data_IF_124567333916
#
_entry.id   IF_124567333916
#
_cell.length_a   1.000
_cell.length_b   1.000
_cell.length_c   1.000
_cell.angle_alpha   90.00
_cell.angle_beta   90.00
_cell.angle_gamma   90.00
#
_symmetry.space_group_name_H-M   'P 1'
#
loop_
_entity.id
_entity.type
_entity.pdbx_description
1 polymer ?
#
# COMPACT_ATOMS: atom_id res chain seq x y z
N UNK A 1 -28.30 3.64 3.94
CA UNK A 1 -28.74 2.51 3.29
C UNK A 1 -27.82 1.24 4.06
N UNK A 2 -28.01 0.60 5.26
CA UNK A 2 -27.07 -0.39 5.64
C UNK A 2 -27.42 -1.34 4.64
N UNK A 3 -26.38 -1.77 2.95
CA UNK A 3 -26.38 -2.67 2.38
C UNK A 3 -25.74 -4.03 3.08
N UNK A 4 -26.50 -5.10 3.18
CA UNK A 4 -26.45 -6.17 3.64
C UNK A 4 -25.42 -6.63 2.43
N UNK A 5 -24.18 -7.46 3.37
CA UNK A 5 -23.46 -7.98 2.38
C UNK A 5 -23.94 -9.30 1.30
N UNK A 6 -23.05 -9.08 0.37
CA UNK A 6 -23.00 -9.70 -0.96
C UNK A 6 -24.27 -9.29 -2.28
N UNK A 7 -23.99 -8.14 -2.63
CA UNK A 7 -23.82 -7.60 -3.80
C UNK A 7 -22.53 -7.72 -4.72
N UNK A 8 -22.13 -9.05 -5.25
CA UNK A 8 -21.15 -9.13 -6.30
C UNK A 8 -20.90 -8.20 -7.16
N UNK A 9 -21.92 -8.14 -7.22
CA UNK A 9 -22.28 -6.88 -9.11
C UNK A 9 -21.51 -5.51 -8.14
N UNK A 10 -21.92 -5.00 -7.19
CA UNK A 10 -21.86 -3.41 -6.16
C UNK A 10 -20.68 -3.73 -6.00
N UNK A 11 -20.21 -4.84 -5.22
CA UNK A 11 -18.75 -5.01 -5.02
C UNK A 11 -17.53 -5.15 -6.00
N UNK A 12 -17.85 -6.00 -7.29
CA UNK A 12 -17.08 -5.31 -8.31
C UNK A 12 -17.22 -4.06 -8.66
N UNK A 13 -17.97 -3.76 -9.09
CA UNK A 13 -18.11 -2.07 -9.67
C UNK A 13 -16.94 -1.07 -8.94
N UNK A 14 -17.01 -1.37 -7.42
CA UNK A 14 -16.27 -0.31 -6.77
C UNK A 14 -15.33 -1.14 -6.37
N UNK A 15 -14.54 -2.41 -6.65
CA UNK A 15 -13.20 -2.16 -6.78
C UNK A 15 -12.68 -1.95 -8.23
N UNK A 16 -13.81 -1.97 -9.44
CA UNK A 16 -13.01 -1.82 -10.81
C UNK A 16 -12.92 -0.17 -10.52
N UNK A 17 -13.71 0.49 -10.11
CA UNK A 17 -13.34 2.29 -9.56
C UNK A 17 -12.46 2.78 -9.02
N UNK A 18 -12.20 1.87 -7.47
CA UNK A 18 -11.61 2.38 -6.87
C UNK A 18 -10.32 1.95 -7.31
N UNK A 19 -9.88 1.00 -8.57
CA UNK A 19 -8.53 1.01 -8.91
C UNK A 19 -8.15 2.11 -10.14
N UNK A 20 -9.11 2.59 -10.13
CA UNK A 20 -8.88 3.68 -11.32
C UNK A 20 -8.78 5.31 -10.46
N UNK A 21 -7.47 6.14 -10.82
CA UNK A 21 -7.13 7.43 -9.89
C UNK A 21 -8.18 8.19 -10.51
N UNK A 22 -8.67 9.26 -9.18
CA UNK A 22 -10.39 10.06 -10.10
C UNK A 22 -9.69 10.62 -10.88
N UNK A 23 -8.44 11.53 -11.14
CA UNK A 23 -8.05 12.35 -11.50
C UNK A 23 -8.02 12.00 -13.38
N UNK A 24 -8.18 10.88 -13.85
CA UNK A 24 -8.52 10.24 -14.76
C UNK A 24 -9.92 10.29 -15.25
N UNK A 25 -10.92 10.66 -14.22
CA UNK A 25 -11.98 10.29 -14.19
C UNK A 25 -12.71 12.27 -14.75
N UNK A 26 -13.98 12.01 -15.91
CA UNK A 26 -14.03 13.81 -16.00
C UNK A 26 -14.98 14.00 -14.93
N UNK A 27 -14.34 15.83 -14.78
CA UNK A 27 -15.61 16.37 -13.90
C UNK A 27 -17.09 15.93 -14.31
N UNK A 28 -18.15 15.47 -13.30
CA UNK A 28 -19.11 15.78 -14.58
C UNK A 28 -19.39 13.90 -14.74
N UNK A 29 -18.85 12.84 -14.88
CA UNK A 29 -19.16 11.40 -15.11
C UNK A 29 -19.81 10.65 -13.35
N UNK A 30 -19.08 11.02 -12.56
CA UNK A 30 -19.05 10.98 -10.87
C UNK A 30 -20.43 11.74 -10.41
N UNK A 31 -21.79 12.00 -9.92
CA UNK A 31 -22.15 12.40 -9.38
C UNK A 31 -21.54 12.48 -8.09
N UNK A 32 -22.18 13.78 -7.32
CA UNK A 32 -21.83 13.42 -6.16
C UNK A 32 -22.15 12.59 -5.10
N UNK A 33 -23.01 12.15 -4.90
CA UNK A 33 -23.73 10.92 -4.57
C UNK A 33 -22.98 9.42 -4.86
N UNK A 34 -22.68 9.21 -6.18
CA UNK A 34 -22.00 8.07 -6.35
C UNK A 34 -20.54 8.39 -5.87
N UNK A 35 -20.10 9.51 -5.81
CA UNK A 35 -18.59 9.51 -5.17
C UNK A 35 -18.87 9.14 -3.78
N UNK A 36 -20.09 10.08 -3.20
CA UNK A 36 -20.21 9.39 -1.32
C UNK A 36 -20.29 8.23 -1.75
N UNK A 37 -21.25 7.33 -2.09
CA UNK A 37 -21.34 6.20 -2.58
C UNK A 37 -19.73 5.05 -2.40
N UNK A 38 -19.30 5.63 -3.26
CA UNK A 38 -18.09 4.74 -3.65
C UNK A 38 -17.12 4.59 -2.54
N UNK A 39 -16.92 6.28 -2.26
CA UNK A 39 -15.85 6.59 -0.73
C UNK A 39 -16.37 5.72 0.43
N UNK A 40 -17.75 5.46 0.66
CA UNK A 40 -18.31 4.89 1.45
C UNK A 40 -17.94 3.50 2.22
N UNK A 41 -17.74 2.98 0.79
CA UNK A 41 -17.14 1.25 0.16
C UNK A 41 -15.94 1.19 1.02
N UNK A 42 -15.41 2.35 0.97
CA UNK A 42 -13.56 2.16 0.86
C UNK A 42 -13.00 2.67 2.33
N UNK A 43 -13.92 3.61 2.69
CA UNK A 43 -13.58 4.19 4.21
C UNK A 43 -13.38 3.54 5.17
N UNK A 44 -11.91 3.26 5.86
CA UNK A 44 -11.87 2.98 6.87
C UNK A 44 -11.86 1.33 6.75
N UNK A 45 -12.06 0.81 5.42
CA UNK A 45 -12.37 -1.02 5.12
C UNK A 45 -11.03 -0.96 4.71
N UNK A 46 -10.27 -2.41 4.38
CA UNK A 46 -9.10 -2.33 4.10
C UNK A 46 -8.90 -2.46 2.37
N UNK A 47 -9.93 -2.47 1.75
CA UNK A 47 -10.11 -2.19 0.62
C UNK A 47 -9.01 -0.81 0.03
N UNK A 48 -8.50 -1.36 -1.05
CA UNK A 48 -7.41 0.44 -1.83
C UNK A 48 -8.34 1.29 -2.47
N UNK A 49 -7.83 2.17 -2.39
CA UNK A 49 -8.53 3.61 -3.27
C UNK A 49 -6.81 3.71 -4.12
N UNK A 50 -6.81 3.80 -4.90
CA UNK A 50 -5.53 3.92 -6.07
C UNK A 50 -5.45 5.43 -6.19
N UNK A 51 -6.42 6.38 -5.66
CA UNK A 51 -6.07 7.99 -5.43
C UNK A 51 -5.73 8.27 -4.06
N UNK A 52 -4.36 8.95 -4.41
CA UNK A 52 -3.79 9.47 -2.84
C UNK A 52 -5.23 10.71 -2.21
N UNK A 53 -5.13 10.77 -0.96
CA UNK A 53 -5.96 11.07 -0.28
C UNK A 53 -6.28 12.40 -0.46
N UNK A 54 -5.21 13.59 -0.80
CA UNK A 54 -5.19 14.66 -1.12
C UNK A 54 -5.88 14.73 -2.39
N UNK A 55 -5.97 13.75 -3.27
CA UNK A 55 -6.35 13.83 -4.56
C UNK A 55 -8.29 13.26 -5.08
N UNK A 56 -8.54 12.70 -3.79
CA UNK A 56 -9.66 12.29 -3.10
C UNK A 56 -10.49 13.90 -2.79
N UNK A 57 -9.50 14.67 -2.18
CA UNK A 57 -10.26 15.99 -1.77
C UNK A 57 -10.43 16.93 -2.97
N UNK A 58 -9.08 16.85 -3.51
CA UNK A 58 -9.32 17.61 -4.82
C UNK A 58 -10.48 17.43 -5.91
N UNK A 59 -10.32 16.36 -6.18
CA UNK A 59 -11.58 15.76 -7.37
C UNK A 59 -12.90 15.85 -5.89
N UNK A 60 -13.25 15.81 -4.95
CA UNK A 60 -13.99 16.30 -4.39
C UNK A 60 -14.84 17.48 -4.28
N UNK A 61 -13.81 18.45 -3.90
CA UNK A 61 -13.70 20.08 -4.14
C UNK A 61 -14.15 20.67 -5.48
N UNK A 62 -13.39 20.18 -6.40
CA UNK A 62 -14.13 20.48 -7.64
C UNK A 62 -15.20 20.21 -7.88
N UNK A 63 -15.40 19.05 -7.85
CA UNK A 63 -17.03 18.57 -8.21
C UNK A 63 -17.90 18.80 -7.85
N UNK A 64 -17.92 19.43 -6.41
CA UNK A 64 -18.62 20.79 -5.76
C UNK A 64 -18.69 21.85 -6.38
N UNK A 65 -17.76 22.56 -6.50
CA UNK A 65 -17.66 23.39 -7.42
C UNK A 65 -18.05 23.44 -8.72
N UNK A 66 -18.33 22.57 -9.21
CA UNK A 66 -18.81 22.72 -10.95
C UNK A 66 -20.46 22.75 -10.43
N UNK A 67 -20.88 22.51 -9.43
CA UNK A 67 -22.47 22.05 -8.79
C UNK A 67 -22.92 23.69 -8.90
N UNK A 68 -22.21 24.83 -8.36
CA UNK A 68 -22.13 25.97 -7.32
C UNK A 68 -21.93 26.58 -8.94
N UNK A 69 -21.34 26.87 -10.01
CA UNK A 69 -20.80 27.33 -10.90
C UNK A 69 -19.69 27.33 -11.47
N UNK A 70 -19.52 27.50 -13.28
CA UNK A 70 -18.15 27.53 -13.93
C UNK A 70 -17.13 28.57 -13.51
N UNK A 71 -17.26 29.54 -12.12
CA UNK A 71 -16.42 30.97 -11.90
C UNK A 71 -16.04 30.05 -10.76
N UNK A 72 -16.16 29.27 -9.63
CA UNK A 72 -15.79 28.56 -8.44
C UNK A 72 -15.30 27.07 -9.64
N UNK A 73 -15.24 26.45 -10.46
CA UNK A 73 -15.15 25.45 -10.77
C UNK A 73 -13.82 25.76 -11.44
N UNK A 74 -13.50 26.84 -12.19
CA UNK A 74 -12.00 27.61 -12.70
C UNK A 74 -11.21 28.04 -11.70
N UNK A 75 -11.67 28.11 -10.67
CA UNK A 75 -11.25 28.52 -9.50
C UNK A 75 -10.70 27.69 -8.29
N UNK A 76 -11.12 26.63 -8.28
CA UNK A 76 -10.58 25.33 -7.72
C UNK A 76 -9.60 24.60 -8.61
N UNK A 77 -9.96 24.50 -9.87
CA UNK A 77 -8.55 23.89 -10.93
C UNK A 77 -7.44 24.42 -10.48
N UNK A 78 -7.74 25.88 -10.58
CA UNK A 78 -5.98 26.39 -10.69
C UNK A 78 -5.65 26.49 -9.22
N UNK A 79 -6.52 26.50 -7.81
CA UNK A 79 -6.24 25.85 -6.59
C UNK A 79 -5.19 24.70 -5.90
N UNK A 80 -6.35 24.02 -6.95
CA UNK A 80 -5.80 22.69 -6.43
C UNK A 80 -4.82 21.51 -7.77
N UNK A 81 -3.78 22.04 -7.90
CA UNK A 81 -3.73 21.33 -8.24
C UNK A 81 -2.94 19.93 -8.45
N UNK A 82 -2.69 18.83 -9.37
CA UNK A 82 -2.72 17.45 -8.98
C UNK A 82 -1.16 17.45 -8.27
N UNK A 83 -1.12 16.20 -7.70
CA UNK A 83 0.24 15.50 -7.12
C UNK A 83 1.69 15.74 -8.19
N UNK A 84 1.27 15.26 -8.87
CA UNK A 84 2.04 15.70 -10.16
C UNK A 84 2.36 17.24 -10.62
N UNK A 85 1.77 18.22 -11.09
CA UNK A 85 2.19 19.20 -11.14
C UNK A 85 2.75 20.33 -10.28
N UNK A 86 2.80 19.18 -8.79
CA UNK A 86 3.42 19.93 -7.80
C UNK A 86 4.58 19.47 -7.70
N UNK A 87 4.89 18.12 -8.07
CA UNK A 87 6.39 17.87 -7.85
C UNK A 87 7.04 18.48 -8.95
N UNK A 88 6.73 18.52 -10.57
CA UNK A 88 7.24 19.30 -11.64
C UNK A 88 7.27 20.94 -10.86
N UNK A 89 6.70 21.55 -10.13
CA UNK A 89 6.50 23.16 -10.10
C UNK A 89 6.79 23.14 -8.41
N UNK A 90 8.33 23.44 -7.92
CA UNK A 90 8.59 23.90 -6.80
C UNK A 90 8.23 24.67 -6.64
N UNK A 91 7.78 25.61 -7.43
CA UNK A 91 7.21 26.96 -7.18
C UNK A 91 5.96 28.00 -7.35
N UNK A 92 4.61 26.82 -7.28
CA UNK A 92 3.51 26.83 -6.92
C UNK A 92 3.12 27.43 -5.81
N UNK A 93 3.06 28.96 -5.35
CA UNK A 93 2.61 29.70 -5.22
C UNK A 93 1.19 29.77 -5.45
N UNK A 94 0.44 29.47 -4.42
CA UNK A 94 -1.29 29.35 -4.87
C UNK A 94 -1.59 30.33 -4.24
N UNK A 95 -1.42 31.89 -5.60
CA UNK A 95 -2.19 32.74 -5.00
C UNK A 95 -3.43 32.66 -4.96
N UNK A 96 -4.07 32.55 -3.19
CA UNK A 96 -5.07 32.42 -2.77
C UNK A 96 -6.34 33.47 -3.40
N UNK A 97 -7.16 32.92 -4.26
CA UNK A 97 -8.12 33.79 -4.71
C UNK A 97 -9.34 33.74 -4.43
N UNK A 98 -10.07 34.48 -4.34
CA UNK A 98 -11.28 34.54 -3.55
C UNK A 98 -12.31 33.36 -4.66
N UNK A 99 -12.67 32.55 -3.75
CA UNK A 99 -13.78 31.74 -4.05
C UNK A 99 -15.04 31.76 -3.98
N UNK A 100 -15.88 32.33 -5.54
CA UNK A 100 -17.07 33.07 -5.65
C UNK A 100 -18.19 31.39 -5.05
N UNK A 101 -18.93 32.22 -4.02
CA UNK A 101 -19.67 31.27 -3.11
C UNK A 101 -19.40 30.12 -2.28
N UNK A 102 -17.83 30.36 -1.86
CA UNK A 102 -17.05 29.33 -1.63
C UNK A 102 -18.42 28.55 -0.14
N UNK A 103 -18.84 29.07 0.22
CA UNK A 103 -19.95 28.72 1.78
C UNK A 103 -20.81 27.44 1.00
N UNK A 104 -21.49 27.98 -0.76
CA UNK A 104 -22.07 26.85 -1.58
C UNK A 104 -21.16 25.68 -1.58
N UNK A 105 -20.06 25.90 -2.36
CA UNK A 105 -19.00 24.80 -2.46
C UNK A 105 -18.84 24.31 -1.15
N UNK A 106 -19.06 24.72 -0.20
CA UNK A 106 -18.63 23.81 0.99
C UNK A 106 -19.72 23.00 1.34
N UNK A 107 -21.35 23.64 1.55
CA UNK A 107 -22.27 22.71 1.74
C UNK A 107 -22.26 21.70 0.24
N UNK A 108 -22.12 21.63 -0.52
CA UNK A 108 -22.03 20.78 -1.50
C UNK A 108 -20.97 19.97 -1.42
N UNK A 109 -20.00 20.19 -0.65
CA UNK A 109 -18.72 19.14 -0.47
C UNK A 109 -18.93 18.48 0.69
N UNK A 110 -19.72 19.33 1.54
CA UNK A 110 -19.88 18.97 3.02
C UNK A 110 -20.32 17.15 2.92
N UNK A 111 -21.07 16.57 2.32
CA UNK A 111 -21.19 14.97 2.58
C UNK A 111 -20.20 14.18 2.20
N UNK A 112 -18.92 14.64 1.65
CA UNK A 112 -17.58 13.98 1.26
C UNK A 112 -16.88 13.93 2.21
N UNK A 113 -16.78 14.95 2.91
CA UNK A 113 -15.90 15.15 3.87
C UNK A 113 -15.54 14.45 5.07
N UNK A 114 -16.70 13.76 5.62
CA UNK A 114 -16.52 12.57 6.35
C UNK A 114 -15.93 11.38 5.90
N UNK A 115 -15.49 10.83 4.67
CA UNK A 115 -15.17 9.93 3.40
C UNK A 115 -14.15 10.39 3.58
N UNK A 116 -13.65 11.45 3.91
CA UNK A 116 -11.73 11.95 3.45
C UNK A 116 -11.16 11.99 5.10
N UNK A 117 -9.97 11.32 4.38
CA UNK A 117 -9.08 11.04 5.61
C UNK A 117 -8.03 12.11 6.08
N UNK A 118 -7.87 13.39 6.01
CA UNK A 118 -7.47 14.44 6.42
C UNK A 118 -5.37 14.26 6.82
N UNK A 119 -5.73 13.05 8.09
CA UNK A 119 -4.11 12.62 8.43
C UNK A 119 -3.83 11.83 7.87
N UNK A 120 -3.82 11.57 6.55
CA UNK A 120 -2.83 11.07 5.43
C UNK A 120 -2.61 12.36 4.57
N UNK A 121 -3.10 13.17 4.70
CA UNK A 121 -2.76 14.46 3.65
C UNK A 121 -0.94 14.85 4.54
N UNK A 122 -0.16 15.49 3.63
CA UNK A 122 0.84 16.05 4.09
C UNK A 122 0.63 17.65 4.83
N UNK A 123 1.10 17.03 5.43
CA UNK A 123 0.96 18.82 6.69
C UNK A 123 1.14 20.16 5.87
N UNK A 124 2.20 20.13 4.91
CA UNK A 124 2.36 21.88 4.42
C UNK A 124 1.28 21.83 3.32
N UNK A 125 0.30 20.48 2.63
CA UNK A 125 -0.50 20.99 1.79
C UNK A 125 -1.57 21.20 2.05
N UNK A 126 -1.94 20.34 3.76
CA UNK A 126 -3.29 20.73 4.55
C UNK A 126 -3.21 22.51 4.57
N UNK A 127 -1.48 23.02 5.36
CA UNK A 127 -1.25 24.32 5.60
C UNK A 127 -2.04 25.45 4.25
N UNK A 128 -0.76 24.93 3.18
CA UNK A 128 -0.71 26.18 2.49
C UNK A 128 -1.79 26.11 1.10
N UNK A 129 -2.57 25.17 1.27
CA UNK A 129 -3.38 24.28 0.33
C UNK A 129 -4.63 24.42 0.30
N UNK A 130 -4.97 23.55 1.57
CA UNK A 130 -6.40 23.30 1.94
C UNK A 130 -7.04 24.14 2.74
N UNK A 131 -6.48 24.59 4.01
CA UNK A 131 -6.97 25.20 5.08
C UNK A 131 -6.92 26.71 4.38
N UNK A 132 -6.46 27.59 3.69
CA UNK A 132 -7.05 28.95 3.19
C UNK A 132 -8.21 28.75 1.99
N UNK A 133 -8.42 27.81 1.68
CA UNK A 133 -9.67 27.80 0.70
C UNK A 133 -11.33 27.85 1.46
N UNK A 134 -10.91 27.68 3.16
CA UNK A 134 -11.72 28.17 4.01
C UNK A 134 -13.65 26.94 3.25
N UNK A 135 -13.55 26.19 2.65
CA UNK A 135 -14.58 25.17 1.83
C UNK A 135 -14.17 23.82 3.04
N UNK A 136 -13.39 23.66 4.13
CA UNK A 136 -13.56 23.00 5.14
C UNK A 136 -13.94 23.18 6.08
N UNK A 137 -14.50 22.85 7.27
CA UNK A 137 -14.76 23.03 8.68
C UNK A 137 -14.17 23.45 9.46
N UNK A 138 -13.91 24.56 9.92
CA UNK A 138 -12.48 24.73 11.21
C UNK A 138 -12.17 23.63 12.09
N UNK A 139 -13.29 23.64 12.70
CA UNK A 139 -13.03 22.22 13.68
C UNK A 139 -12.51 20.58 13.12
N UNK A 140 -12.64 20.68 11.78
CA UNK A 140 -12.33 19.36 11.33
C UNK A 140 -10.49 19.49 10.68
N UNK A 141 -10.02 20.43 10.33
CA UNK A 141 -9.21 20.70 9.77
C UNK A 141 -8.38 21.03 11.47
N UNK A 142 -8.58 22.04 12.33
CA UNK A 142 -7.64 22.34 13.47
C UNK A 142 -7.75 20.72 14.04
N UNK A 143 -8.40 19.58 14.30
CA UNK A 143 -8.63 18.46 14.69
C UNK A 143 -7.70 17.11 14.13
N UNK A 144 -7.26 17.79 12.90
CA UNK A 144 -6.20 16.93 12.38
C UNK A 144 -4.91 17.91 12.62
N UNK A 145 -4.31 18.98 12.66
CA UNK A 145 -3.84 19.67 13.32
C UNK A 145 -3.17 18.82 14.66
N UNK A 146 -4.14 19.12 15.42
CA UNK A 146 -4.01 18.46 16.92
C UNK A 146 -3.37 17.13 16.73
N UNK A 147 -4.23 16.30 15.74
CA UNK A 147 -3.90 14.98 15.69
C UNK A 147 -2.42 15.11 15.38
N UNK A 148 -2.12 15.24 14.53
CA UNK A 148 -0.58 15.05 13.33
C UNK A 148 0.19 16.05 14.75
N UNK A 149 0.13 16.65 15.72
CA UNK A 149 0.81 17.30 16.71
C UNK A 149 1.28 16.87 17.97
N UNK A 150 0.32 15.59 18.27
CA UNK A 150 -0.10 14.68 19.42
C UNK A 150 0.49 13.90 19.14
N UNK A 151 0.77 13.18 17.58
CA UNK A 151 1.03 11.35 16.77
C UNK A 151 1.94 12.31 16.83
N UNK A 152 3.44 11.50 16.89
CA UNK A 152 4.87 11.68 16.02
C UNK A 152 4.40 11.04 15.18
N UNK A 153 3.64 11.34 14.27
CA UNK A 153 3.13 10.16 13.03
C UNK A 153 4.01 9.92 11.88
N UNK A 154 4.10 8.60 11.98
CA UNK A 154 5.20 8.10 10.72
C UNK A 154 4.58 8.42 9.55
N UNK A 155 5.02 9.24 8.58
CA UNK A 155 3.97 8.83 7.40
C UNK A 155 3.54 8.80 7.07
N UNK A 156 2.08 8.76 6.81
CA UNK A 156 0.79 7.67 6.29
C UNK A 156 1.25 7.46 4.81
N UNK A 157 0.94 6.30 4.70
CA UNK A 157 0.94 5.99 3.03
C UNK A 157 -0.49 7.57 2.45
N UNK A 158 -0.16 7.97 1.44
CA UNK A 158 -0.58 8.99 1.24
C UNK A 158 -2.32 8.62 -0.02
N UNK A 159 -2.22 7.13 0.01
CA UNK A 159 -3.89 6.22 -0.07
C UNK A 159 -4.34 5.82 0.87
N UNK A 160 -5.65 5.76 0.83
CA UNK A 160 -6.15 4.29 2.09
C UNK A 160 -6.43 3.15 1.41
N UNK A 161 -6.70 2.10 2.46
CA UNK A 161 -6.83 1.04 2.42
C UNK A 161 -5.35 0.22 2.72
N UNK A 162 -4.88 -1.44 2.47
CA UNK A 162 -3.34 -1.49 2.01
C UNK A 162 -3.85 -1.84 0.90
N UNK A 163 -2.89 -1.45 -0.34
CA UNK A 163 -2.79 -2.06 -1.79
C UNK A 163 -2.94 -3.53 -1.45
N UNK A 164 -3.79 -4.06 -2.28
CA UNK A 164 -4.10 -5.45 -2.34
C UNK A 164 -2.77 -6.26 -3.47
N UNK A 165 -2.59 -5.60 -4.02
CA UNK A 165 -0.72 -5.31 -4.53
C UNK A 165 0.24 -5.67 -3.78
N UNK A 166 0.36 -4.67 -2.51
CA UNK A 166 1.29 -5.13 -1.90
C UNK A 166 1.80 -6.42 -1.44
N UNK A 167 0.48 -7.42 -2.06
CA UNK A 167 0.87 -8.79 -1.80
C UNK A 167 0.71 -9.48 -2.90
N UNK A 168 1.48 -8.97 -4.07
CA UNK A 168 1.21 -9.85 -5.20
C UNK A 168 2.89 -9.90 -5.39
N UNK A 169 3.01 -10.84 -6.61
CA UNK A 169 4.70 -10.85 -6.60
C UNK A 169 4.54 -10.11 -8.35
N UNK A 170 5.46 -9.90 -8.28
CA UNK A 170 6.07 -9.04 -9.71
C UNK A 170 6.78 -9.96 -10.80
N UNK A 171 5.98 -10.39 -11.92
CA UNK A 171 6.30 -10.88 -13.00
C UNK A 171 7.34 -10.59 -13.83
N UNK A 172 7.51 -9.36 -13.69
CA UNK A 172 8.83 -8.79 -14.44
C UNK A 172 10.49 -8.71 -13.86
N UNK A 173 10.10 -9.59 -12.10
CA UNK A 173 10.93 -9.45 -11.12
C UNK A 173 10.65 -10.87 -10.84
N UNK A 174 10.73 -12.11 -11.56
CA UNK A 174 10.58 -13.24 -11.20
C UNK A 174 11.84 -14.33 -12.08
N UNK A 175 12.10 -15.08 -11.70
CA UNK A 175 13.01 -16.31 -12.74
C UNK A 175 12.15 -16.61 -13.58
N UNK A 176 12.88 -17.39 -14.98
CA UNK A 176 12.58 -17.81 -15.67
C UNK A 176 11.68 -19.05 -15.64
N UNK A 177 11.91 -19.79 -14.61
CA UNK A 177 11.05 -21.21 -14.43
C UNK A 177 10.31 -21.30 -13.10
N UNK A 178 9.30 -19.87 -12.85
CA UNK A 178 8.30 -19.58 -11.92
C UNK A 178 7.14 -19.21 -12.82
N UNK A 179 6.18 -19.64 -12.27
CA UNK A 179 4.79 -19.76 -13.09
C UNK A 179 4.24 -18.56 -11.72
N UNK A 180 3.53 -17.14 -12.19
CA UNK A 180 2.64 -16.96 -10.95
C UNK A 180 1.03 -16.80 -11.11
N UNK A 181 0.64 -17.40 -10.35
CA UNK A 181 -1.01 -17.55 -10.62
C UNK A 181 -1.89 -16.59 -9.78
N UNK A 182 -3.14 -16.82 -9.66
CA UNK A 182 -4.20 -16.05 -9.05
C UNK A 182 -4.07 -14.59 -9.06
N UNK A 183 -3.91 -13.91 -9.44
CA UNK A 183 -3.64 -12.67 -9.80
C UNK A 183 -2.37 -12.27 -8.68
N UNK A 184 -1.60 -12.92 -9.23
CA UNK A 184 -0.20 -12.57 -8.53
C UNK A 184 -0.06 -13.15 -7.26
N UNK A 185 -0.73 -13.71 -6.50
CA UNK A 185 -0.98 -13.97 -5.17
C UNK A 185 0.09 -15.35 -5.07
N UNK A 186 -0.15 -15.84 -5.98
CA UNK A 186 0.50 -17.26 -5.79
C UNK A 186 2.06 -17.58 -6.69
N UNK A 187 3.38 -17.71 -6.36
CA UNK A 187 3.83 -18.34 -7.28
C UNK A 187 4.38 -19.80 -7.20
N UNK A 188 5.05 -20.89 -8.28
CA UNK A 188 4.66 -21.95 -8.44
C UNK A 188 6.06 -22.64 -9.28
N UNK A 189 6.97 -23.04 -8.98
CA UNK A 189 7.77 -23.73 -9.89
C UNK A 189 7.79 -24.33 -10.75
N UNK A 190 8.27 -24.28 -12.12
CA UNK A 190 8.29 -25.36 -13.38
C UNK A 190 8.51 -26.70 -12.65
N UNK A 191 8.59 -27.96 -13.52
CA UNK A 191 9.06 -29.37 -13.61
C UNK A 191 10.66 -29.33 -13.75
N UNK A 192 10.99 -27.94 -14.53
CA UNK A 192 12.75 -27.71 -15.25
C UNK A 192 13.43 -27.08 -14.23
N UNK A 193 12.12 -26.04 -13.31
CA UNK A 193 13.05 -25.21 -12.45
C UNK A 193 13.93 -26.22 -10.89
N UNK A 194 14.92 -26.98 -11.67
CA UNK A 194 15.57 -27.94 -10.58
C UNK A 194 17.01 -27.07 -9.27
N UNK A 195 17.37 -25.82 -9.76
CA UNK A 195 17.81 -24.93 -8.87
C UNK A 195 16.88 -24.24 -8.37
N UNK A 196 16.93 -23.39 -7.18
CA UNK A 196 16.41 -22.41 -6.54
C UNK A 196 16.46 -21.04 -7.38
N UNK A 197 15.07 -20.81 -7.90
CA UNK A 197 14.97 -19.49 -8.53
C UNK A 197 14.17 -18.86 -7.43
N UNK A 198 14.25 -16.85 -7.70
CA UNK A 198 13.37 -16.34 -6.60
C UNK A 198 12.65 -15.60 -7.79
N UNK A 199 11.69 -14.95 -6.74
CA UNK A 199 10.39 -13.86 -7.25
C UNK A 199 10.23 -12.93 -6.04
N UNK A 200 10.04 -11.50 -6.34
CA UNK A 200 9.99 -10.31 -5.48
C UNK A 200 8.47 -10.08 -5.45
N UNK A 201 8.06 -8.96 -4.73
CA UNK A 201 6.79 -8.46 -4.38
C UNK A 201 6.55 -7.36 -4.95
N UNK A 202 5.84 -6.82 -5.51
CA UNK A 202 5.87 -5.65 -6.94
C UNK A 202 5.54 -4.08 -6.29
N UNK A 203 5.14 -4.16 -5.29
CA UNK A 203 5.57 -3.07 -4.34
C UNK A 203 6.82 -2.82 -3.69
N UNK A 204 7.74 -1.89 -3.67
CA UNK A 204 8.40 -1.21 -2.37
C UNK A 204 8.37 -1.47 -1.00
N UNK A 205 8.72 -1.71 -0.25
CA UNK A 205 8.78 -1.28 1.55
C UNK A 205 10.12 -0.68 1.18
N UNK A 206 9.46 0.89 1.50
CA UNK A 206 10.40 1.92 1.56
C UNK A 206 9.84 2.75 2.76
N UNK A 207 10.91 3.97 3.33
CA UNK A 207 10.43 4.84 4.15
C UNK A 207 10.20 3.86 5.74
N UNK A 208 10.08 4.94 6.74
CA UNK A 208 9.05 4.36 7.99
C UNK A 208 8.23 3.74 8.22
N UNK A 209 8.24 2.26 8.56
CA UNK A 209 6.90 2.02 9.12
C UNK A 209 6.96 0.45 9.09
N UNK A 210 6.33 -0.17 9.78
CA UNK A 210 6.48 -1.67 10.38
C UNK A 210 4.87 -2.64 9.29
N UNK A 211 5.85 -3.72 8.39
CA UNK A 211 5.02 -4.44 7.19
C UNK A 211 5.05 -6.10 8.11
N UNK A 212 3.92 -6.37 7.73
CA UNK A 212 3.33 -7.73 7.98
C UNK A 212 2.56 -8.33 6.57
N UNK A 213 3.66 -9.67 6.18
CA UNK A 213 2.63 -10.17 5.52
C UNK A 213 2.35 -11.35 5.96
N UNK A 214 2.36 -13.08 5.53
CA UNK A 214 1.77 -13.96 5.22
C UNK A 214 2.52 -14.63 3.83
N UNK A 215 3.11 -15.67 4.10
CA UNK A 215 3.85 -16.88 3.16
C UNK A 215 2.92 -18.20 3.59
N UNK A 216 1.94 -18.66 3.31
CA UNK A 216 1.70 -20.11 2.99
C UNK A 216 3.09 -20.79 1.83
N UNK A 217 3.09 -22.03 2.30
CA UNK A 217 3.89 -22.78 1.71
C UNK A 217 2.60 -24.36 1.41
N UNK A 218 2.14 -23.98 -0.09
CA UNK A 218 1.21 -24.93 -0.31
C UNK A 218 1.68 -26.20 -0.90
N UNK A 219 2.71 -25.89 -1.26
CA UNK A 219 4.14 -27.30 -1.46
C UNK A 219 4.93 -27.04 -1.58
N UNK A 220 5.54 -27.45 -0.29
CA UNK A 220 7.06 -27.52 0.22
C UNK A 220 7.91 -27.72 -0.97
N UNK A 221 9.06 -27.50 -1.26
CA UNK A 221 10.35 -28.32 -2.00
C UNK A 221 11.17 -28.24 -0.93
N UNK A 222 12.64 -28.59 -1.51
CA UNK A 222 13.58 -29.21 -0.56
C UNK A 222 14.04 -28.08 0.08
N UNK A 223 14.02 -27.11 0.34
CA UNK A 223 14.21 -25.46 0.88
C UNK A 223 13.48 -24.73 0.25
N UNK A 224 12.70 -24.64 1.14
CA UNK A 224 11.85 -23.11 0.68
C UNK A 224 12.13 -21.20 1.89
N UNK A 225 12.77 -20.47 1.26
CA UNK A 225 12.84 -19.45 1.47
C UNK A 225 12.18 -18.23 1.42
N UNK A 226 12.04 -18.20 2.30
CA UNK A 226 11.00 -16.69 2.56
C UNK A 226 11.99 -15.32 3.44
N UNK A 227 11.75 -14.07 2.47
CA UNK A 227 12.13 -12.79 3.30
C UNK A 227 11.80 -11.63 2.89
N UNK A 228 13.45 -10.97 2.67
CA UNK A 228 12.87 -9.33 2.24
C UNK A 228 14.56 -9.40 1.01
N UNK A 229 14.25 -8.74 0.35
CA UNK A 229 15.58 -8.26 -0.70
C UNK A 229 15.82 -6.69 -1.33
N UNK A 230 16.68 -6.39 -1.44
CA UNK A 230 16.45 -5.42 -2.66
C UNK A 230 16.67 -6.00 -3.60
N UNK A 231 16.57 -4.20 -4.51
CA UNK A 231 16.29 -4.77 -6.26
C UNK A 231 17.25 -4.41 -6.92
N UNK A 232 18.58 -3.76 -6.18
CA UNK A 232 19.94 -3.31 -6.44
C UNK A 232 20.90 -4.70 -7.06
N UNK A 233 21.08 -5.10 -8.53
CA UNK A 233 21.98 -5.74 -8.86
C UNK A 233 21.71 -7.58 -8.59
N UNK A 234 20.03 -7.87 -8.04
CA UNK A 234 19.46 -8.93 -7.57
C UNK A 234 19.15 -9.76 -8.98
N UNK A 235 19.75 -11.15 -8.72
CA UNK A 235 19.52 -11.67 -9.65
C UNK A 235 18.51 -12.73 -9.73
N UNK A 236 17.63 -12.81 -10.33
CA UNK A 236 16.19 -13.57 -10.07
C UNK A 236 16.05 -15.33 -10.32
N UNK A 237 17.24 -15.73 -11.03
CA UNK A 237 17.44 -16.96 -11.70
C UNK A 237 18.43 -17.22 -10.43
N UNK A 238 18.39 -17.04 -9.48
CA UNK A 238 19.37 -17.42 -8.57
C UNK A 238 18.67 -17.90 -6.91
N UNK A 239 18.76 -18.50 -5.92
CA UNK A 239 18.41 -18.40 -4.34
C UNK A 239 19.22 -17.07 -3.90
N UNK A 240 17.86 -16.41 -3.15
CA UNK A 240 18.13 -15.07 -3.04
C UNK A 240 19.15 -15.13 -1.51
N UNK A 241 19.42 -15.81 -0.56
CA UNK A 241 20.46 -15.88 0.47
C UNK A 241 21.46 -16.12 -0.05
N UNK A 242 22.24 -16.52 -1.56
CA UNK A 242 23.24 -16.42 -1.90
C UNK A 242 23.74 -14.85 -2.44
N UNK A 243 22.77 -14.30 -2.30
CA UNK A 243 23.17 -12.60 -3.10
C UNK A 243 23.09 -11.51 -1.53
N UNK A 244 23.96 -10.45 -2.02
CA UNK A 244 24.21 -9.47 -0.74
C UNK A 244 23.19 -9.27 -0.45
N UNK A 245 22.09 -8.73 -1.15
CA UNK A 245 20.91 -7.77 -0.71
C UNK A 245 19.88 -8.88 -0.33
N UNK A 246 20.13 -10.16 -0.21
CA UNK A 246 18.68 -11.19 0.41
C UNK A 246 19.09 -11.48 1.47
N UNK A 247 17.93 -11.42 2.33
CA UNK A 247 17.63 -11.66 3.91
C UNK A 247 16.67 -12.94 4.20
N UNK A 248 16.91 -14.13 4.34
CA UNK A 248 15.95 -15.08 4.03
C UNK A 248 15.91 -16.27 5.35
N UNK A 249 14.56 -16.58 5.84
CA UNK A 249 14.92 -17.71 6.81
C UNK A 249 14.60 -18.84 5.58
N UNK A 250 14.81 -20.10 5.93
CA UNK A 250 14.96 -21.16 5.25
C UNK A 250 13.96 -22.34 5.90
N UNK A 251 13.21 -23.30 5.31
CA UNK A 251 12.31 -24.16 6.03
C UNK A 251 13.59 -25.16 6.88
N UNK A 252 14.51 -25.01 6.54
CA UNK A 252 15.41 -25.55 7.95
C UNK A 252 15.62 -25.25 9.08
N UNK A 253 15.11 -23.81 8.98
CA UNK A 253 15.03 -23.20 10.56
C UNK A 253 16.21 -22.17 10.53
N UNK A 254 17.50 -22.25 9.57
CA UNK A 254 18.43 -21.27 9.06
C UNK A 254 17.84 -19.94 8.57
N UNK A 255 18.71 -19.06 9.43
CA UNK A 255 18.67 -17.81 8.82
C UNK A 255 19.54 -17.17 7.95
N UNK A 256 19.58 -17.04 6.56
CA UNK A 256 20.50 -16.71 5.84
C UNK A 256 21.43 -15.35 5.92
N UNK A 257 22.91 -15.54 6.44
CA UNK A 257 23.67 -14.27 6.71
C UNK A 257 25.26 -15.18 6.45
N UNK A 258 26.06 -14.30 6.03
CA UNK A 258 27.15 -14.16 5.69
C UNK A 258 27.96 -15.60 6.07
N UNK A 259 27.46 -16.27 7.52
CA UNK A 259 27.63 -17.64 7.86
C UNK A 259 26.18 -18.67 8.00
N UNK A 260 25.45 -18.31 7.55
CA UNK A 260 23.53 -18.64 8.03
C UNK A 260 23.91 -18.97 9.52
N UNK A 261 22.85 -19.26 10.45
CA UNK A 261 22.60 -19.71 11.98
C UNK A 261 21.23 -20.01 12.01
N UNK A 262 21.18 -21.39 12.90
CA UNK A 262 19.77 -21.77 13.60
C UNK A 262 19.18 -20.59 14.69
N UNK A 263 17.75 -20.33 13.58
CA UNK A 263 16.73 -19.17 14.12
C UNK A 263 15.91 -19.92 14.67
N UNK A 264 14.96 -20.98 13.93
CA UNK A 264 14.21 -21.28 14.49
C UNK A 264 13.82 -23.35 14.37
N UNK A 265 13.01 -24.01 14.79
CA UNK A 265 12.58 -25.08 14.66
C UNK A 265 12.21 -25.19 12.91
N UNK A 266 12.67 -26.43 12.04
CA UNK A 266 12.36 -26.22 10.88
C UNK A 266 10.69 -26.37 10.30
N UNK A 267 10.39 -26.36 9.59
CA UNK A 267 9.05 -26.29 9.43
C UNK A 267 8.71 -26.90 7.70
N UNK A 268 8.32 -27.88 7.48
CA UNK A 268 8.32 -28.81 5.86
C UNK A 268 7.33 -29.07 5.59
N UNK A 269 6.16 -29.31 6.71
CA UNK A 269 4.78 -29.32 6.16
C UNK A 269 4.60 -28.19 5.05
N UNK A 270 3.54 -28.93 4.04
CA UNK A 270 2.55 -28.01 3.26
C UNK A 270 1.32 -27.23 4.07
N UNK A 271 1.09 -26.04 3.99
CA UNK A 271 -0.04 -25.35 4.79
C UNK A 271 1.19 -24.23 5.98
N UNK A 272 2.03 -24.64 5.92
CA UNK A 272 3.28 -24.24 6.80
C UNK A 272 3.27 -22.63 6.43
N UNK A 273 2.91 -21.99 7.36
CA UNK A 273 2.64 -20.09 7.56
C UNK A 273 3.54 -19.55 8.24
N UNK A 274 4.21 -18.60 7.57
CA UNK A 274 5.29 -17.86 7.95
C UNK A 274 4.95 -16.83 7.79
N UNK A 275 4.73 -15.45 8.88
CA UNK A 275 4.48 -14.24 8.54
C UNK A 275 5.93 -13.48 9.24
N UNK A 276 5.99 -12.68 7.51
CA UNK A 276 7.27 -11.61 8.30
C UNK A 276 7.00 -10.33 8.27
N UNK A 277 7.68 -10.26 9.87
CA UNK A 277 7.48 -8.44 10.59
C UNK A 277 8.75 -7.95 10.06
N UNK A 278 8.92 -7.11 9.34
CA UNK A 278 9.61 -5.88 9.11
C UNK A 278 9.16 -4.56 9.61
N UNK A 279 10.37 -3.65 10.47
CA UNK A 279 10.44 -2.82 10.93
C UNK A 279 11.45 -1.86 10.28
N UNK A 280 10.39 -0.81 9.73
CA UNK A 280 11.68 -0.30 8.67
C UNK A 280 11.89 0.95 9.76
N UNK A 281 11.60 1.41 10.64
CA UNK A 281 11.91 2.52 11.59
C UNK A 281 13.09 1.71 12.23
N UNK A 282 13.35 0.42 12.67
CA UNK A 282 14.63 -0.16 13.32
C UNK A 282 15.16 -0.67 12.81
N UNK A 283 15.09 -0.76 11.32
CA UNK A 283 15.84 -1.66 10.23
C UNK A 283 16.09 -3.20 11.03
N UNK A 284 15.08 -3.80 11.38
CA UNK A 284 14.89 -4.91 11.95
C UNK A 284 13.77 -5.75 11.08
N UNK A 285 14.19 -7.00 11.16
CA UNK A 285 12.84 -8.18 10.74
C UNK A 285 13.09 -9.55 11.89
N UNK A 286 12.07 -10.17 12.03
CA UNK A 286 11.46 -11.20 12.65
C UNK A 286 10.45 -12.08 11.94
N UNK A 287 10.35 -13.23 12.28
CA UNK A 287 9.12 -14.38 11.91
C UNK A 287 8.57 -14.79 12.87
N UNK A 288 7.41 -14.93 12.09
CA UNK A 288 6.19 -16.21 13.50
C UNK A 288 6.18 -17.32 12.20
N UNK A 289 6.71 -18.63 12.94
CA UNK A 289 6.49 -19.67 12.05
C UNK A 289 5.08 -20.76 12.76
N UNK A 290 4.07 -21.09 12.34
CA UNK A 290 2.98 -21.51 12.33
C UNK A 290 2.74 -21.03 13.82
N UNK A 291 2.56 -19.87 14.24
CA UNK A 291 1.71 -19.25 14.95
C UNK A 291 2.99 -19.06 16.15
N UNK A 292 4.12 -19.05 16.46
CA UNK A 292 5.02 -19.17 17.04
C UNK A 292 5.87 -17.64 16.95
N UNK A 293 6.05 -17.21 17.49
CA UNK A 293 6.83 -15.71 17.19
C UNK A 293 7.95 -16.01 18.12
N UNK A 294 9.11 -15.36 16.79
CA UNK A 294 10.86 -15.40 17.09
C UNK A 294 11.03 -14.25 17.10
N UNK A 295 12.16 -14.21 17.79
CA UNK A 295 13.00 -13.28 18.20
C UNK A 295 13.28 -12.09 16.78
N UNK A 296 13.79 -10.81 17.09
CA UNK A 296 14.52 -10.01 15.93
C UNK A 296 15.40 -10.61 15.55
N UNK A 297 15.99 -10.61 14.17
CA UNK A 297 17.24 -11.49 13.38
C UNK A 297 18.12 -10.26 13.63
N UNK A 298 18.70 -10.54 15.33
CA UNK A 298 20.21 -9.08 15.82
C UNK A 298 20.95 -9.44 14.63
N UNK A 299 21.21 -10.49 13.61
CA UNK A 299 22.45 -10.68 12.77
C UNK A 299 21.70 -10.15 11.43
N UNK A 300 21.26 -10.11 11.25
CA UNK A 300 20.55 -8.77 10.01
C UNK A 300 20.75 -6.88 10.27
N UNK A 301 21.96 -6.86 10.37
CA UNK A 301 22.70 -5.17 10.42
C UNK A 301 22.66 -5.04 9.61
N UNK A 302 21.84 -3.72 9.41
CA UNK A 302 21.71 -2.86 8.18
C UNK A 302 21.15 -2.92 7.27
N UNK A 303 19.85 -3.36 7.37
CA UNK A 303 18.35 -3.84 6.27
C UNK A 303 18.93 -2.33 5.39
N UNK A 304 18.42 -2.97 3.77
CA UNK A 304 18.75 -1.67 2.87
C UNK A 304 17.28 -0.68 3.22
N UNK A 305 17.62 0.48 2.98
CA UNK A 305 16.60 1.63 2.30
C UNK A 305 15.47 1.06 2.30
N UNK A 306 15.07 0.11 0.74
CA UNK A 306 14.20 -0.03 0.15
C UNK A 306 14.17 -1.62 -0.11
N UNK A 307 13.18 -2.03 0.57
CA UNK A 307 13.16 -3.49 1.04
C UNK A 307 11.88 -4.13 -0.13
N UNK A 308 11.91 -5.59 -0.70
CA UNK A 308 11.02 -6.06 -0.91
C UNK A 308 10.28 -7.82 -0.40
N UNK A 309 9.45 -7.90 -0.24
CA UNK A 309 8.85 -9.41 -0.10
C UNK A 309 9.95 -10.65 -0.93
N UNK A 310 10.42 -11.07 -0.44
CA UNK A 310 11.22 -12.10 -1.53
C UNK A 310 11.05 -13.99 -0.80
N UNK A 311 10.78 -14.33 -1.85
CA UNK A 311 10.96 -16.24 -2.04
C UNK A 311 11.65 -16.86 -2.42
N UNK A 312 12.83 -17.84 -2.28
CA UNK A 312 13.13 -19.08 -3.45
C UNK A 312 12.80 -20.02 -2.92
N UNK A 313 12.44 -20.84 -4.43
CA UNK A 313 11.74 -22.08 -4.39
C UNK A 313 12.43 -22.76 -5.43
N UNK A 314 12.32 -24.18 -5.40
CA UNK A 314 12.42 -24.60 -7.24
C UNK A 314 11.30 -25.71 -7.11
N UNK A 315 11.44 -26.92 -8.20
CA UNK A 315 10.44 -27.89 -8.16
C UNK A 315 10.27 -28.45 -6.89
N UNK A 316 9.25 -29.24 -5.76
CA UNK A 316 7.94 -28.78 -6.46
C UNK A 316 7.13 -27.88 -5.85
N UNK A 317 8.13 -26.88 -5.60
CA UNK A 317 7.69 -25.74 -4.26
C UNK A 317 6.21 -24.52 -4.82
N UNK A 318 5.64 -24.41 -3.97
CA UNK A 318 4.64 -23.22 -4.23
C UNK A 318 4.24 -22.68 -3.45
N UNK A 319 4.23 -21.69 -3.29
CA UNK A 319 3.61 -20.34 -2.17
C UNK A 319 3.00 -19.36 -2.28
N UNK A 320 2.52 -18.81 -1.34
CA UNK A 320 1.05 -18.24 -1.79
C UNK A 320 1.77 -17.01 -0.65
N UNK A 321 1.43 -15.43 -0.60
CA UNK A 321 1.70 -14.08 -0.45
C UNK A 321 0.23 -13.92 -0.25
N UNK A 322 0.12 -12.91 1.31
CA UNK A 322 -1.20 -12.74 1.67
C UNK A 322 -1.17 -11.60 2.66
N UNK A 323 -1.61 -10.49 3.16
CA UNK A 323 -2.00 -9.91 4.12
C UNK A 323 -1.98 -10.32 5.36
N UNK A 324 -1.03 -10.14 6.40
CA UNK A 324 -1.53 -10.56 7.60
C UNK A 324 -2.87 -10.15 8.08
N UNK A 325 -3.85 -11.06 8.82
CA UNK A 325 -4.60 -11.09 9.66
C UNK A 325 -4.36 -11.47 10.90
N UNK A 326 -4.65 -10.18 11.74
CA UNK A 326 -4.56 -10.47 12.72
C UNK A 326 -5.32 -10.51 13.79
N UNK A 327 -5.49 -12.12 14.32
CA UNK A 327 -6.55 -12.68 14.84
C UNK A 327 -7.46 -11.60 15.70
N UNK A 328 -8.37 -11.41 15.60
CA UNK A 328 -8.90 -10.47 16.71
C UNK A 328 -9.21 -11.11 18.11
#
# INVERSE_FOLDING_TARGET
MPLTEDNILLNSLVEAVANIPLNTIEFGRLSIAGLQFLLSCTYEKEMVFATPEYEVFRYSAILAAKQVSNDAYSTLMKQLPTIEQMQIDNSVQIKNKFITDHQNVAKKLEPLIEFINFKRIKGQILADVIDPLEIIPSKVILNVYRDIARSNMPNLNDTRGIPKTLYAWDEKACGSNLIIEDNGKIVQAEEDCIDHQCVRGTIALENKGTFEWDIIIEKNCSWSWIGVCASNNFNYETFAGNQPTGRVLGSGGLCNSTSGFYYCLPFHEDGARITVHLDMNKRTCAFTVNGKKYREVSEWNNLPSKLYPVVSLNYPGRFRIQPHQKNV
#
